data_IF_144377183075
#
_entry.id   IF_144377183075
#
_cell.length_a   1.000
_cell.length_b   1.000
_cell.length_c   1.000
_cell.angle_alpha   90.00
_cell.angle_beta   90.00
_cell.angle_gamma   90.00
#
_symmetry.space_group_name_H-M   'P 1'
#
loop_
_entity.id
_entity.type
_entity.pdbx_description
1 polymer ?
#
# COMPACT_ATOMS: atom_id res chain seq x y z
N UNK A 1 -31.52 53.99 -8.99
CA UNK A 1 -32.69 52.69 -9.05
C UNK A 1 -32.24 52.21 -10.14
N UNK A 2 -32.26 50.49 -10.17
CA UNK A 2 -31.62 49.64 -10.60
C UNK A 2 -30.06 49.51 -10.53
N UNK A 3 -29.67 48.66 -9.79
CA UNK A 3 -30.04 46.69 -9.31
C UNK A 3 -29.49 46.43 -10.74
N UNK A 4 -28.92 44.89 -10.63
CA UNK A 4 -28.25 44.37 -9.44
C UNK A 4 -26.99 43.72 -9.80
N UNK A 5 -26.21 43.09 -8.92
CA UNK A 5 -25.24 41.82 -10.00
C UNK A 5 -25.45 40.98 -10.13
N UNK A 6 -25.14 40.72 -10.95
CA UNK A 6 -24.75 39.13 -12.20
C UNK A 6 -24.09 38.34 -11.12
N UNK A 7 -24.49 37.53 -10.16
CA UNK A 7 -23.72 36.66 -9.34
C UNK A 7 -24.02 34.99 -9.70
N UNK A 8 -22.65 34.70 -10.73
CA UNK A 8 -22.93 33.21 -11.26
C UNK A 8 -22.59 32.62 -10.23
N UNK A 9 -23.53 31.51 -9.94
CA UNK A 9 -23.10 30.60 -8.89
C UNK A 9 -22.02 29.65 -9.46
N UNK A 10 -21.37 29.59 -8.01
CA UNK A 10 -20.13 28.81 -8.11
C UNK A 10 -20.79 27.20 -8.09
N UNK A 11 -19.90 26.71 -8.94
CA UNK A 11 -20.39 25.25 -9.13
C UNK A 11 -20.24 24.26 -7.50
N UNK A 12 -21.00 23.66 -7.17
CA UNK A 12 -20.53 22.95 -5.84
C UNK A 12 -19.80 22.03 -6.28
N UNK A 13 -18.54 21.78 -6.08
CA UNK A 13 -17.24 21.04 -6.30
C UNK A 13 -17.93 19.56 -5.36
N UNK A 14 -18.59 18.28 -5.82
CA UNK A 14 -19.22 17.14 -5.59
C UNK A 14 -18.51 16.71 -4.29
N UNK A 15 -18.35 17.09 -2.69
CA UNK A 15 -17.55 16.63 -1.70
C UNK A 15 -17.73 15.36 -2.12
N UNK A 16 -16.98 14.74 -2.36
CA UNK A 16 -17.00 13.01 -1.94
C UNK A 16 -17.72 12.92 -0.65
N UNK A 17 -18.91 12.22 -1.08
CA UNK A 17 -19.71 12.03 0.46
C UNK A 17 -18.51 10.83 1.52
N UNK A 18 -18.64 11.93 2.98
CA UNK A 18 -17.68 11.54 3.75
C UNK A 18 -18.54 9.85 4.21
N UNK A 19 -17.68 8.77 4.51
CA UNK A 19 -18.33 7.96 4.90
C UNK A 19 -18.98 8.50 6.02
N UNK A 20 -20.36 7.58 6.54
CA UNK A 20 -21.01 7.84 7.54
C UNK A 20 -20.09 6.98 8.42
N UNK A 21 -20.21 8.05 9.80
CA UNK A 21 -19.02 7.62 11.04
C UNK A 21 -19.60 6.18 11.64
N UNK A 22 -20.46 5.47 11.41
CA UNK A 22 -20.77 3.93 11.82
C UNK A 22 -19.90 3.15 10.84
N UNK A 23 -20.13 3.49 9.64
CA UNK A 23 -19.02 2.98 9.09
C UNK A 23 -17.73 2.35 9.13
N UNK A 24 -17.19 3.14 9.59
CA UNK A 24 -15.92 3.52 10.08
C UNK A 24 -15.69 2.32 11.61
N UNK A 25 -16.90 2.23 12.12
CA UNK A 25 -16.69 1.37 13.30
C UNK A 25 -16.30 -0.12 13.05
N UNK A 26 -15.41 -0.74 13.80
CA UNK A 26 -14.78 -2.13 13.53
C UNK A 26 -14.08 -2.05 12.02
N UNK A 27 -13.49 -0.65 12.03
CA UNK A 27 -12.51 -1.09 10.96
C UNK A 27 -11.13 -0.71 11.41
N UNK A 28 -9.58 -0.74 10.41
CA UNK A 28 -8.44 -0.44 11.06
C UNK A 28 -8.16 0.21 9.61
N UNK A 29 -7.58 1.12 9.46
CA UNK A 29 -6.43 1.81 8.56
C UNK A 29 -5.00 1.56 9.17
N UNK A 30 -3.98 1.66 7.80
CA UNK A 30 -3.00 1.88 7.90
C UNK A 30 -2.30 2.99 6.72
N UNK A 31 -1.19 3.51 7.75
CA UNK A 31 -0.81 4.13 6.94
C UNK A 31 0.69 3.53 6.85
N UNK A 32 1.37 3.75 5.59
CA UNK A 32 2.64 3.12 5.03
C UNK A 32 3.48 4.81 4.94
N UNK A 33 4.77 4.56 5.52
CA UNK A 33 5.78 5.90 5.15
C UNK A 33 6.64 5.52 4.38
N UNK A 34 6.71 5.81 3.15
CA UNK A 34 7.77 5.67 2.06
C UNK A 34 8.44 6.56 2.24
N UNK A 35 10.26 6.33 2.48
CA UNK A 35 11.09 7.03 2.41
C UNK A 35 12.04 7.05 1.41
N UNK A 36 12.51 7.93 0.18
CA UNK A 36 12.97 7.85 -0.58
C UNK A 36 14.00 8.82 -0.72
N UNK A 37 15.19 8.56 -0.83
CA UNK A 37 16.49 10.17 -0.93
C UNK A 37 16.25 11.01 -0.09
N UNK A 38 15.75 10.47 1.46
CA UNK A 38 15.60 11.46 2.08
C UNK A 38 14.27 12.18 2.37
N UNK A 39 13.14 12.20 1.43
CA UNK A 39 12.41 12.66 1.13
C UNK A 39 10.85 11.42 1.53
N UNK A 40 10.03 11.87 2.35
CA UNK A 40 9.07 11.17 2.61
C UNK A 40 7.55 11.19 2.22
N UNK A 41 7.05 10.02 2.04
CA UNK A 41 5.44 10.49 1.72
C UNK A 41 4.66 9.57 2.32
N UNK A 42 3.56 9.78 3.09
CA UNK A 42 2.64 8.90 3.46
C UNK A 42 1.91 8.26 2.22
N UNK A 43 1.75 7.23 2.43
CA UNK A 43 1.02 6.40 1.16
C UNK A 43 -0.51 5.33 2.36
N UNK A 44 -1.65 5.99 1.51
CA UNK A 44 -2.62 5.30 2.66
C UNK A 44 -2.72 4.10 1.81
N UNK A 45 -2.50 2.61 2.59
CA UNK A 45 -3.76 1.49 2.35
C UNK A 45 -4.96 1.63 2.63
N UNK A 46 -6.06 1.25 1.95
CA UNK A 46 -7.24 2.17 2.25
C UNK A 46 -7.52 1.12 3.83
N UNK A 47 -9.09 1.54 4.34
CA UNK A 47 -9.87 0.98 5.08
C UNK A 47 -9.83 -0.50 4.92
N UNK A 48 -9.12 -1.33 6.05
CA UNK A 48 -9.26 -2.46 5.80
C UNK A 48 -9.84 -3.37 6.83
N UNK A 49 -11.29 -4.27 6.47
CA UNK A 49 -12.25 -4.69 7.62
C UNK A 49 -11.19 -5.52 8.66
N UNK A 50 -12.13 -4.68 10.04
CA UNK A 50 -11.76 -5.48 11.40
C UNK A 50 -12.16 -6.82 11.67
N UNK A 51 -11.63 -7.71 11.17
CA UNK A 51 -12.51 -9.55 11.31
C UNK A 51 -11.72 -10.53 11.12
N UNK A 52 -10.98 -10.48 10.44
CA UNK A 52 -10.66 -11.90 9.82
C UNK A 52 -9.02 -12.24 9.86
N UNK A 53 -8.58 -13.36 11.35
CA UNK A 53 -7.56 -13.03 10.91
C UNK A 53 -6.89 -13.81 9.99
N UNK A 54 -6.32 -13.49 9.43
CA UNK A 54 -5.40 -14.27 8.17
C UNK A 54 -4.63 -15.35 8.24
N UNK A 55 -5.06 -16.51 7.22
CA UNK A 55 -4.63 -17.82 7.81
C UNK A 55 -3.83 -18.32 6.55
N UNK A 56 -3.32 -19.06 6.24
CA UNK A 56 -2.87 -19.42 5.12
C UNK A 56 -2.05 -18.76 3.99
N UNK A 57 -2.96 -19.03 3.22
CA UNK A 57 -2.76 -18.18 1.81
C UNK A 57 -3.28 -16.73 1.70
N UNK A 58 -3.90 -16.66 2.56
CA UNK A 58 -4.55 -14.86 2.50
C UNK A 58 -3.72 -13.65 2.61
N UNK A 59 -3.97 -12.62 1.54
CA UNK A 59 -3.11 -11.82 1.41
C UNK A 59 -4.19 -10.86 1.03
N UNK A 60 -3.72 -9.32 1.58
CA UNK A 60 -4.65 -7.95 0.55
C UNK A 60 -3.32 -7.25 0.18
N UNK A 61 -3.37 -7.18 -0.62
CA UNK A 61 -2.00 -5.45 -1.71
C UNK A 61 -2.82 -4.25 -2.09
N UNK A 62 -1.68 -3.52 -2.36
CA UNK A 62 -2.02 -2.33 -2.85
C UNK A 62 -0.58 -1.93 -4.02
N UNK A 63 -0.84 -1.67 -4.81
CA UNK A 63 0.11 -1.70 -5.97
C UNK A 63 0.05 0.39 -6.42
N UNK A 64 1.13 0.64 -6.42
CA UNK A 64 1.48 2.25 -6.47
C UNK A 64 2.79 2.30 -6.95
N UNK A 65 3.14 4.12 -7.48
CA UNK A 65 4.36 4.19 -8.25
C UNK A 65 5.47 4.51 -6.81
N UNK A 66 6.73 3.98 -7.19
CA UNK A 66 7.75 3.96 -6.18
C UNK A 66 8.14 5.54 -6.53
N UNK A 67 7.36 6.55 -5.93
CA UNK A 67 7.09 8.20 -6.02
C UNK A 67 7.35 8.87 -4.87
N UNK A 68 8.07 9.57 -4.48
CA UNK A 68 7.70 10.82 -3.02
C UNK A 68 7.60 12.15 -3.94
N UNK A 69 6.92 13.17 -2.98
CA UNK A 69 5.99 14.52 -3.82
C UNK A 69 8.04 14.85 -4.38
N UNK A 70 7.72 15.05 -5.56
CA UNK A 70 9.11 16.17 -5.78
C UNK A 70 9.84 15.15 -6.58
N UNK A 71 9.53 13.90 -6.63
CA UNK A 71 10.38 13.21 -7.81
C UNK A 71 9.88 13.29 -9.07
N UNK A 72 10.02 14.36 -9.83
CA UNK A 72 9.92 14.55 -10.96
C UNK A 72 9.84 13.38 -12.40
N UNK A 73 9.12 12.23 -11.88
CA UNK A 73 9.05 11.73 -13.13
C UNK A 73 7.70 10.95 -13.04
N UNK A 74 6.73 11.47 -14.31
CA UNK A 74 5.09 11.21 -14.53
C UNK A 74 5.43 9.39 -14.65
N UNK A 75 5.81 8.53 -13.96
CA UNK A 75 6.18 7.19 -13.59
C UNK A 75 4.80 6.70 -13.07
N UNK A 76 3.97 5.91 -14.14
CA UNK A 76 2.88 5.23 -14.38
C UNK A 76 3.19 3.81 -13.79
N UNK A 77 4.27 3.46 -13.39
CA UNK A 77 4.96 2.02 -13.39
C UNK A 77 4.46 1.90 -12.11
N UNK A 78 3.23 1.05 -11.50
CA UNK A 78 3.18 0.68 -10.25
C UNK A 78 3.86 -0.47 -9.59
N UNK A 79 5.42 -0.34 -9.77
CA UNK A 79 6.63 -1.14 -9.27
C UNK A 79 6.51 -0.94 -7.70
N UNK A 80 5.61 -0.58 -6.86
CA UNK A 80 5.85 -0.79 -5.41
C UNK A 80 4.50 -1.46 -5.14
N UNK A 81 4.65 -2.48 -4.45
CA UNK A 81 3.76 -3.91 -3.77
C UNK A 81 3.75 -3.57 -2.42
N UNK A 82 3.00 -2.92 -1.56
CA UNK A 82 3.08 -3.24 -0.49
C UNK A 82 1.31 -3.95 0.10
N UNK A 83 1.77 -5.20 1.01
CA UNK A 83 0.34 -5.29 1.57
C UNK A 83 0.88 -6.38 3.09
N UNK A 84 -0.75 -6.83 3.39
CA UNK A 84 -0.42 -7.65 4.31
C UNK A 84 -0.75 -9.03 3.97
N UNK A 85 -0.29 -9.96 4.50
CA UNK A 85 0.03 -11.76 4.33
C UNK A 85 -0.74 -12.72 6.40
N UNK A 86 -0.97 -13.92 6.36
CA UNK A 86 -1.33 -14.83 7.41
C UNK A 86 0.45 -14.46 8.23
N UNK A 87 0.26 -14.57 9.32
CA UNK A 87 1.39 -14.70 10.02
C UNK A 87 1.72 -16.06 9.87
N UNK A 88 1.42 -17.06 9.40
CA UNK A 88 1.70 -18.44 8.59
C UNK A 88 2.55 -18.38 7.53
N UNK A 89 2.32 -17.13 6.61
CA UNK A 89 3.19 -17.27 5.12
C UNK A 89 4.49 -17.02 5.55
N UNK A 90 5.65 -17.60 4.67
CA UNK A 90 7.03 -18.22 4.46
C UNK A 90 7.59 -17.13 3.41
N UNK A 91 6.79 -17.16 2.56
CA UNK A 91 7.12 -16.37 1.28
C UNK A 91 5.59 -15.74 0.17
N UNK A 92 6.50 -14.64 -0.17
CA UNK A 92 4.97 -14.00 -1.25
C UNK A 92 5.70 -13.50 -2.16
N UNK A 93 5.38 -13.81 -3.41
CA UNK A 93 5.95 -13.95 -4.76
C UNK A 93 5.09 -12.75 -5.24
N UNK A 94 5.65 -11.53 -6.09
CA UNK A 94 5.38 -10.49 -6.98
C UNK A 94 5.60 -10.39 -8.21
N UNK A 95 4.42 -11.14 -9.29
CA UNK A 95 4.56 -10.91 -10.50
C UNK A 95 4.28 -9.27 -10.91
N UNK A 96 5.61 -9.27 -12.30
CA UNK A 96 5.51 -7.86 -12.81
C UNK A 96 4.60 -8.62 -14.47
N UNK A 97 4.08 -7.13 -15.01
CA UNK A 97 4.03 -7.35 -16.34
C UNK A 97 4.80 -8.07 -17.33
N UNK A 98 6.20 -8.10 -16.91
CA UNK A 98 7.21 -8.97 -17.98
C UNK A 98 7.58 -10.49 -17.56
N UNK A 99 7.01 -10.96 -16.74
CA UNK A 99 6.80 -12.13 -15.91
C UNK A 99 8.04 -12.41 -15.21
N UNK A 100 8.53 -11.07 -15.08
CA UNK A 100 9.94 -11.29 -14.03
C UNK A 100 9.39 -11.41 -12.26
N UNK A 101 9.79 -11.80 -11.18
CA UNK A 101 9.65 -12.03 -10.22
C UNK A 101 10.18 -11.29 -9.18
N UNK A 102 9.50 -10.64 -8.15
CA UNK A 102 10.29 -9.86 -6.58
C UNK A 102 9.90 -11.15 -5.52
N UNK A 103 10.69 -11.68 -4.95
CA UNK A 103 9.85 -12.57 -3.54
C UNK A 103 10.53 -11.66 -2.24
N UNK A 104 9.50 -12.18 -1.01
CA UNK A 104 9.57 -11.50 -0.13
C UNK A 104 9.49 -12.74 0.91
N UNK A 105 10.72 -12.66 1.52
CA UNK A 105 10.73 -14.33 2.18
C UNK A 105 10.48 -13.91 3.73
N UNK A 106 9.65 -14.84 4.67
CA UNK A 106 10.54 -14.48 6.19
C UNK A 106 11.98 -14.85 6.79
N UNK A 107 12.39 -13.82 7.40
CA UNK A 107 13.79 -14.14 7.77
C UNK A 107 13.67 -15.43 8.81
N UNK A 108 15.02 -15.72 8.83
CA UNK A 108 15.47 -16.92 10.00
C UNK A 108 15.02 -16.33 11.14
N UNK A 109 14.66 -17.17 12.06
CA UNK A 109 14.60 -16.74 13.75
C UNK A 109 15.75 -16.45 14.28
N UNK A 110 16.19 -15.12 14.92
CA UNK A 110 17.39 -14.75 15.33
C UNK A 110 17.91 -13.68 14.43
N UNK A 111 18.10 -13.58 13.19
CA UNK A 111 18.83 -13.07 12.32
C UNK A 111 18.79 -11.35 12.61
N UNK A 112 17.43 -11.13 13.14
CA UNK A 112 17.86 -9.36 13.65
C UNK A 112 17.44 -8.95 12.45
N UNK A 113 16.98 -7.49 12.70
CA UNK A 113 16.78 -6.63 11.21
C UNK A 113 18.03 -5.90 10.63
N UNK A 114 18.85 -7.01 10.02
CA UNK A 114 19.91 -6.45 9.69
C UNK A 114 19.56 -5.27 8.59
N UNK A 115 19.99 -4.11 8.81
CA UNK A 115 19.90 -3.28 7.85
C UNK A 115 20.58 -3.15 6.61
N UNK A 116 19.65 -3.65 6.05
CA UNK A 116 19.00 -3.21 4.19
C UNK A 116 17.61 -3.78 3.83
N UNK A 117 17.46 -3.08 2.90
CA UNK A 117 15.74 -3.27 2.27
C UNK A 117 15.79 -4.54 1.53
N UNK A 118 15.76 -5.19 2.61
CA UNK A 118 15.80 -6.88 1.61
C UNK A 118 14.17 -7.17 1.74
N UNK A 119 13.19 -7.18 0.01
CA UNK A 119 12.04 -7.76 0.40
C UNK A 119 11.78 -8.80 1.18
N UNK A 120 11.12 -8.74 2.13
CA UNK A 120 10.57 -9.53 3.33
C UNK A 120 9.74 -9.87 4.14
N UNK A 121 8.88 -10.59 4.83
CA UNK A 121 7.85 -10.94 5.06
C UNK A 121 8.38 -9.67 6.68
N UNK A 122 7.44 -8.86 7.63
CA UNK A 122 7.93 -8.86 8.48
C UNK A 122 6.22 -8.37 9.52
N UNK A 123 6.53 -8.63 10.65
CA UNK A 123 5.58 -8.24 11.72
C UNK A 123 5.33 -6.46 11.50
N UNK A 124 4.43 -5.80 11.83
CA UNK A 124 4.20 -4.46 12.17
C UNK A 124 3.41 -4.60 13.47
N UNK A 125 3.97 -3.38 14.44
CA UNK A 125 3.07 -2.81 15.54
C UNK A 125 1.65 -2.41 15.60
N UNK A 126 0.93 -3.58 16.18
CA UNK A 126 -0.50 -3.22 16.11
C UNK A 126 -1.07 -3.31 15.00
N UNK A 127 -0.38 -4.21 14.24
CA UNK A 127 -1.20 -5.20 13.40
C UNK A 127 -1.64 -6.55 13.69
N UNK A 128 -2.68 -7.16 12.96
CA UNK A 128 -2.96 -8.85 13.19
C UNK A 128 -1.93 -9.50 12.19
N UNK A 129 -1.63 -9.04 11.58
CA UNK A 129 -1.21 -9.16 10.07
C UNK A 129 0.33 -9.07 10.11
N UNK A 130 1.04 -10.12 9.38
CA UNK A 130 2.54 -9.87 8.82
C UNK A 130 2.26 -8.77 7.43
N UNK A 131 3.32 -8.50 7.63
CA UNK A 131 3.59 -7.24 5.85
C UNK A 131 4.18 -7.78 5.30
N UNK A 132 4.42 -7.28 3.87
CA UNK A 132 5.81 -7.44 2.79
C UNK A 132 5.42 -6.51 1.89
N UNK A 133 6.88 -6.40 1.68
CA UNK A 133 7.36 -5.06 0.46
C UNK A 133 7.71 -6.23 -0.70
N UNK A 134 7.27 -5.80 -2.32
CA UNK A 134 7.76 -5.82 -3.30
C UNK A 134 8.30 -4.77 -3.89
N UNK A 135 9.17 -4.50 -4.16
CA UNK A 135 9.97 -3.75 -5.56
C UNK A 135 10.20 -4.45 -6.89
N UNK A 136 9.71 -4.06 -8.13
CA UNK A 136 9.26 -4.32 -8.99
C UNK A 136 11.14 -4.09 -9.79
N UNK A 137 11.31 -4.18 -11.08
CA UNK A 137 12.55 -3.86 -11.95
C UNK A 137 11.79 -2.47 -12.19
N UNK A 138 13.08 -1.69 -12.83
CA UNK A 138 12.45 -0.11 -13.22
C UNK A 138 11.35 -0.31 -14.33
N UNK A 139 10.37 0.39 -14.34
CA UNK A 139 9.90 0.54 -15.75
C UNK A 139 8.79 -0.98 -15.59
N UNK A 140 8.29 -1.33 -15.16
CA UNK A 140 7.89 -2.53 -14.87
C UNK A 140 6.38 -2.33 -13.93
N UNK A 141 4.83 -2.64 -14.39
CA UNK A 141 3.73 -2.48 -13.50
C UNK A 141 3.47 -3.95 -12.96
N UNK A 142 2.76 -3.80 -11.75
CA UNK A 142 2.12 -4.91 -10.92
C UNK A 142 1.46 -5.97 -11.88
N UNK A 143 0.96 -7.12 -12.10
CA UNK A 143 0.23 -7.83 -12.29
C UNK A 143 -0.56 -8.72 -11.35
N UNK A 144 0.48 -9.43 -10.04
CA UNK A 144 0.10 -10.05 -9.67
C UNK A 144 0.93 -10.11 -8.24
N UNK A 145 -0.02 -10.95 -7.32
CA UNK A 145 0.80 -11.58 -5.63
C UNK A 145 0.11 -12.70 -5.45
N UNK A 146 0.64 -13.25 -5.05
CA UNK A 146 0.37 -14.75 -4.35
C UNK A 146 1.57 -14.86 -3.25
N UNK A 147 0.66 -16.32 -2.64
CA UNK A 147 1.70 -16.67 -0.96
C UNK A 147 2.04 -17.76 -1.95
N UNK A 148 3.67 -18.50 -2.01
CA UNK A 148 4.09 -19.01 -2.40
C UNK A 148 4.62 -19.84 -1.92
N UNK A 149 4.59 -20.22 -0.20
CA UNK A 149 5.31 -20.78 1.08
C UNK A 149 4.62 -20.51 2.29
#
# INVERSE_FOLDING_TARGET
>A
MAALEDVRPLRRRKISACRPASELIGKSSYFVRLTLDGKTSIKLLGAFEKGDTMVGTDLKSGAMPLATSGTAASRTDQRLVIGQVATTAQEVTCTWDDGSTTKASRPAPGTGIVGDFEDAIRPADGSRSDWFVCVGPEGRTYEEVAVTK
#
